data_IF_320366472081
#
_entry.id   IF_320366472081
#
_cell.length_a   1.000
_cell.length_b   1.000
_cell.length_c   1.000
_cell.angle_alpha   90.00
_cell.angle_beta   90.00
_cell.angle_gamma   90.00
#
_symmetry.space_group_name_H-M   'P 1'
#
loop_
_entity.id
_entity.type
_entity.pdbx_description
1 polymer ?
#
# COMPACT_ATOMS: atom_id res chain seq x y z
N UNK A 1 -19.04 -3.13 -16.85
CA UNK A 1 -18.70 -2.45 -17.32
C UNK A 1 -17.27 -2.35 -16.06
N UNK A 2 -16.16 -1.86 -16.27
CA UNK A 2 -15.20 -1.56 -15.24
C UNK A 2 -15.19 -0.60 -15.35
N UNK A 3 -14.53 0.58 -14.58
CA UNK A 3 -14.21 1.96 -14.19
C UNK A 3 -13.05 2.03 -13.06
N UNK A 4 -11.99 2.66 -13.44
CA UNK A 4 -10.71 2.55 -12.56
C UNK A 4 -10.62 3.98 -12.41
N UNK A 5 -9.42 4.65 -11.43
CA UNK A 5 -8.54 5.52 -11.32
C UNK A 5 -7.58 5.41 -11.73
N UNK A 6 -6.93 6.11 -12.36
CA UNK A 6 -5.23 5.74 -12.80
C UNK A 6 -4.23 6.64 -11.48
N UNK A 7 -4.85 7.14 -10.37
CA UNK A 7 -4.06 8.08 -9.90
C UNK A 7 -3.70 7.06 -8.81
N UNK A 8 -3.73 5.95 -7.87
CA UNK A 8 -3.35 5.27 -7.29
C UNK A 8 -2.14 4.47 -7.97
N UNK A 9 -2.43 3.53 -8.64
CA UNK A 9 -0.99 2.71 -8.92
C UNK A 9 -0.57 2.97 -10.13
N UNK A 10 -0.91 3.98 -10.50
CA UNK A 10 0.02 4.37 -12.10
C UNK A 10 0.66 5.57 -11.66
N UNK A 11 0.09 6.35 -10.35
CA UNK A 11 0.89 7.58 -9.89
C UNK A 11 0.69 9.10 -11.30
N UNK A 12 -0.51 8.64 -11.65
CA UNK A 12 -1.02 9.72 -12.82
C UNK A 12 -2.46 10.68 -12.42
N UNK A 13 -3.00 11.01 -12.90
CA UNK A 13 -4.35 11.60 -13.02
C UNK A 13 -5.59 11.58 -13.94
N UNK A 14 -6.65 11.33 -13.48
CA UNK A 14 -7.65 11.17 -14.66
C UNK A 14 -8.31 9.28 -14.09
N UNK A 15 -9.02 8.73 -15.23
CA UNK A 15 -9.40 7.47 -14.95
C UNK A 15 -9.92 6.91 -16.59
N UNK A 16 -10.21 5.24 -16.31
CA UNK A 16 -10.89 4.86 -17.55
C UNK A 16 -11.73 4.07 -17.16
N UNK A 17 -12.75 4.04 -18.57
CA UNK A 17 -13.69 3.07 -18.38
C UNK A 17 -13.23 2.08 -19.26
N UNK A 18 -13.99 0.39 -19.32
CA UNK A 18 -13.75 -0.93 -20.20
C UNK A 18 -15.24 -1.32 -20.11
N UNK A 19 -15.40 -1.47 -21.31
CA UNK A 19 -16.50 -2.20 -21.38
C UNK A 19 -16.85 -2.74 -23.13
N UNK A 20 -18.19 -3.06 -23.66
CA UNK A 20 -18.58 -3.26 -24.83
C UNK A 20 -18.77 -2.01 -25.40
N UNK A 21 -18.47 -1.50 -26.51
CA UNK A 21 -18.27 -0.18 -27.36
C UNK A 21 -19.51 0.34 -26.98
N UNK A 22 -20.47 0.04 -27.60
CA UNK A 22 -21.69 1.03 -27.26
C UNK A 22 -22.06 1.39 -25.49
N UNK A 23 -21.59 0.68 -24.72
CA UNK A 23 -21.59 0.70 -23.11
C UNK A 23 -20.84 2.07 -23.44
N UNK A 24 -19.40 1.96 -23.45
CA UNK A 24 -18.51 3.34 -23.61
C UNK A 24 -18.99 4.17 -24.72
N UNK A 25 -19.26 4.12 -25.56
CA UNK A 25 -19.74 4.98 -26.45
C UNK A 25 -21.30 6.06 -25.62
N UNK A 26 -22.26 5.37 -24.98
CA UNK A 26 -22.99 5.65 -24.71
C UNK A 26 -23.04 6.58 -23.42
N UNK A 27 -21.74 5.78 -22.67
CA UNK A 27 -21.19 7.13 -20.89
C UNK A 27 -20.41 8.31 -21.90
N UNK A 28 -19.34 7.84 -22.94
CA UNK A 28 -18.66 9.09 -23.33
C UNK A 28 -19.36 10.25 -24.38
N UNK A 29 -20.97 10.04 -24.70
CA UNK A 29 -22.28 10.47 -25.15
C UNK A 29 -22.63 11.85 -24.38
N UNK A 30 -23.04 10.73 -23.30
CA UNK A 30 -23.92 11.07 -22.44
C UNK A 30 -23.49 11.94 -20.92
N UNK A 31 -21.93 11.50 -20.80
CA UNK A 31 -21.35 11.74 -19.39
C UNK A 31 -20.76 13.42 -19.61
N UNK A 32 -21.78 14.04 -18.82
CA UNK A 32 -21.39 15.87 -18.75
C UNK A 32 -20.15 15.82 -18.51
N UNK A 33 -19.52 15.10 -17.28
CA UNK A 33 -17.93 15.35 -17.02
C UNK A 33 -17.09 15.01 -17.87
N UNK A 34 -17.33 13.97 -18.89
CA UNK A 34 -16.68 13.62 -19.63
C UNK A 34 -16.42 14.52 -21.47
N UNK A 35 -17.97 15.23 -21.49
CA UNK A 35 -18.01 16.51 -22.98
C UNK A 35 -17.60 17.55 -22.22
N UNK A 36 -17.69 18.07 -20.91
CA UNK A 36 -17.41 19.56 -20.45
C UNK A 36 -16.30 18.93 -19.43
N UNK A 37 -15.14 18.70 -19.73
CA UNK A 37 -13.91 18.85 -19.27
C UNK A 37 -12.53 18.70 -20.24
N UNK A 38 -11.62 19.35 -20.03
CA UNK A 38 -9.98 19.04 -20.56
C UNK A 38 -9.83 17.71 -20.70
N UNK A 39 -9.20 17.33 -21.60
CA UNK A 39 -8.40 16.14 -22.20
C UNK A 39 -7.26 16.55 -21.11
N UNK A 40 -7.13 14.97 -20.68
CA UNK A 40 -5.59 14.46 -19.49
C UNK A 40 -4.41 15.15 -20.40
N UNK A 41 -3.87 16.00 -19.72
CA UNK A 41 -2.61 16.77 -20.79
C UNK A 41 -1.57 15.40 -21.14
N UNK A 42 -0.55 15.55 -22.08
CA UNK A 42 0.20 14.72 -22.98
C UNK A 42 0.94 13.58 -22.10
N UNK A 43 1.92 14.32 -21.14
CA UNK A 43 2.66 14.02 -20.21
C UNK A 43 2.18 13.17 -19.13
N UNK A 44 0.53 13.23 -18.86
CA UNK A 44 0.30 12.51 -17.94
C UNK A 44 -0.64 11.11 -18.78
N UNK A 45 -1.01 11.50 -19.84
CA UNK A 45 -1.29 10.22 -20.89
C UNK A 45 -0.33 9.15 -21.63
N UNK A 46 0.58 9.48 -21.17
CA UNK A 46 2.38 9.12 -21.70
C UNK A 46 2.78 8.49 -20.40
N UNK A 47 2.36 8.63 -19.32
CA UNK A 47 2.85 8.38 -18.00
C UNK A 47 1.90 7.02 -17.82
N UNK A 48 0.58 7.39 -18.20
CA UNK A 48 -0.28 6.44 -17.41
C UNK A 48 -0.29 5.18 -18.51
N UNK A 49 -0.02 5.12 -19.80
CA UNK A 49 0.37 4.38 -20.99
C UNK A 49 1.64 3.59 -20.37
N UNK A 50 2.97 4.22 -20.11
CA UNK A 50 3.94 3.28 -19.55
C UNK A 50 4.19 2.84 -18.45
N UNK A 51 3.42 3.43 -17.30
CA UNK A 51 3.30 2.59 -16.32
C UNK A 51 2.47 1.03 -16.78
N UNK A 52 1.10 1.31 -17.42
CA UNK A 52 0.30 0.05 -18.02
C UNK A 52 1.31 -0.76 -18.69
N UNK A 53 2.33 -0.07 -19.26
CA UNK A 53 3.35 -1.11 -20.11
C UNK A 53 4.05 -1.62 -18.75
N UNK A 54 4.88 -0.80 -17.63
CA UNK A 54 5.66 -1.45 -16.97
C UNK A 54 4.74 -2.88 -16.47
N UNK A 55 3.35 -2.40 -15.87
CA UNK A 55 2.89 -3.53 -15.26
C UNK A 55 2.73 -4.80 -16.26
N UNK A 56 2.44 -5.10 -17.47
CA UNK A 56 2.24 -5.66 -18.45
C UNK A 56 3.39 -6.82 -18.78
N UNK A 57 4.67 -6.01 -18.40
CA UNK A 57 6.10 -6.43 -18.54
C UNK A 57 6.71 -7.14 -17.26
N UNK A 58 6.00 -6.85 -15.89
CA UNK A 58 6.58 -7.11 -14.54
C UNK A 58 5.73 -7.86 -14.16
N UNK A 59 4.79 -8.97 -14.38
CA UNK A 59 3.88 -9.48 -13.27
C UNK A 59 4.43 -9.73 -11.74
N UNK A 60 5.19 -10.40 -12.18
CA UNK A 60 6.09 -10.58 -10.07
C UNK A 60 5.81 -8.98 -9.54
N UNK A 61 5.66 -8.17 -10.06
CA UNK A 61 5.36 -7.31 -8.62
C UNK A 61 4.00 -6.96 -8.20
N UNK A 62 3.41 -8.13 -8.69
CA UNK A 62 1.45 -8.30 -8.03
C UNK A 62 2.22 -9.11 -7.19
N UNK A 63 2.63 -10.81 -7.31
CA UNK A 63 2.93 -11.53 -6.52
C UNK A 63 3.72 -10.71 -5.32
N UNK A 64 5.02 -9.92 -5.65
CA UNK A 64 5.47 -8.87 -4.97
C UNK A 64 4.50 -8.43 -3.52
N UNK A 65 3.84 -7.49 -4.04
CA UNK A 65 2.81 -7.04 -3.68
C UNK A 65 1.51 -8.01 -2.42
N UNK A 66 1.20 -8.86 -3.33
CA UNK A 66 0.23 -9.94 -1.97
C UNK A 66 1.30 -10.25 -1.28
N UNK A 67 2.38 -11.24 -1.72
CA UNK A 67 3.21 -11.38 0.02
C UNK A 67 3.70 -10.08 0.74
N UNK A 68 3.59 -9.08 0.18
CA UNK A 68 4.02 -8.11 1.27
C UNK A 68 2.69 -7.70 2.51
N UNK A 69 1.60 -7.62 1.36
CA UNK A 69 0.29 -7.45 1.92
C UNK A 69 -0.22 -8.35 3.05
N UNK A 70 0.44 -9.88 2.33
CA UNK A 70 0.04 -11.22 3.78
C UNK A 70 0.58 -11.04 4.75
N UNK A 71 1.86 -10.76 4.48
CA UNK A 71 3.01 -10.59 5.55
C UNK A 71 2.66 -9.35 6.72
N UNK A 72 1.79 -8.10 6.27
CA UNK A 72 1.49 -7.08 7.07
C UNK A 72 0.42 -7.44 7.64
N UNK A 73 -0.38 -8.06 6.78
CA UNK A 73 -2.04 -8.45 7.30
C UNK A 73 -1.87 -9.09 8.97
N UNK A 74 -0.95 -10.15 8.33
CA UNK A 74 -0.60 -12.02 9.19
C UNK A 74 0.42 -10.94 10.96
N UNK A 75 1.04 -10.05 10.29
CA UNK A 75 1.86 -9.39 11.58
C UNK A 75 1.42 -8.79 12.34
N UNK A 76 0.12 -7.33 11.60
CA UNK A 76 -0.61 -6.92 12.19
C UNK A 76 -1.38 -7.86 13.43
N UNK A 77 -2.40 -8.58 12.86
CA UNK A 77 -2.81 -9.98 13.91
C UNK A 77 -2.69 -10.29 14.71
N UNK A 78 -1.24 -11.03 14.92
CA UNK A 78 -0.04 -11.28 15.72
C UNK A 78 -0.08 -10.27 16.96
N UNK A 79 0.30 -8.94 16.36
CA UNK A 79 0.58 -8.01 17.29
C UNK A 79 -0.82 -7.71 18.01
N UNK A 80 -2.03 -7.26 17.69
CA UNK A 80 -3.18 -7.14 17.77
C UNK A 80 -3.33 -7.76 18.89
N UNK A 81 -3.53 -9.28 18.46
CA UNK A 81 -4.08 -10.33 19.09
C UNK A 81 -4.16 -10.26 20.83
N UNK A 82 -3.69 -9.46 21.42
CA UNK A 82 -3.75 -9.11 22.85
C UNK A 82 -4.12 -7.56 22.99
N UNK A 83 -4.35 -7.23 22.40
CA UNK A 83 -4.50 -6.02 22.01
C UNK A 83 -6.19 -5.24 21.68
N UNK A 84 -6.80 -4.47 22.42
CA UNK A 84 -8.53 -4.10 21.48
C UNK A 84 -7.99 -3.35 20.57
N UNK A 85 -7.04 -3.24 19.21
CA UNK A 85 -7.25 -2.77 18.28
C UNK A 85 -7.49 -4.47 17.21
N UNK A 86 -8.46 -3.93 16.20
CA UNK A 86 -9.34 -4.84 15.21
C UNK A 86 -8.81 -4.58 13.87
N UNK A 87 -8.13 -5.49 13.13
CA UNK A 87 -7.74 -5.54 11.61
C UNK A 87 -9.20 -5.83 10.47
N UNK A 88 -9.63 -4.94 9.69
CA UNK A 88 -10.49 -5.51 9.00
C UNK A 88 -10.06 -5.57 7.61
N UNK A 89 -10.43 -6.27 6.41
CA UNK A 89 -9.76 -6.51 5.36
C UNK A 89 -9.52 -7.69 4.75
N UNK A 90 -9.15 -8.24 3.35
CA UNK A 90 -8.79 -9.14 2.77
C UNK A 90 -7.30 -8.92 3.04
N UNK A 91 -6.66 -10.29 3.40
CA UNK A 91 -4.97 -10.56 3.21
C UNK A 91 -4.44 -10.31 1.95
N UNK A 92 -5.09 -10.38 0.81
CA UNK A 92 -4.52 -9.73 -0.48
C UNK A 92 -4.05 -8.44 -0.35
N UNK A 93 -5.42 -7.31 0.69
CA UNK A 93 -4.99 -6.35 -0.15
C UNK A 93 -4.24 -5.61 0.55
N UNK A 94 -3.46 -4.49 -0.30
CA UNK A 94 -2.39 -4.06 0.33
C UNK A 94 -2.90 -2.45 1.38
N UNK A 95 -4.31 -2.19 1.16
CA UNK A 95 -4.46 -1.64 2.72
C UNK A 95 -5.38 -2.18 3.60
N UNK A 96 -4.49 -1.94 5.10
CA UNK A 96 -5.38 -2.75 6.35
C UNK A 96 -5.84 -1.68 7.01
N UNK A 97 -7.37 -1.88 7.03
CA UNK A 97 -8.08 -0.93 8.03
C UNK A 97 -8.04 -1.25 9.62
N UNK A 98 -7.33 -0.61 10.12
CA UNK A 98 -7.10 -1.03 11.75
C UNK A 98 -8.17 0.52 12.36
N UNK A 99 -9.20 -0.50 13.79
CA UNK A 99 -10.30 0.63 14.38
C UNK A 99 -9.92 -0.05 15.82
N UNK A 100 -9.85 1.02 16.55
CA UNK A 100 -10.15 0.65 18.07
C UNK A 100 -11.57 0.10 18.55
N UNK A 101 -11.71 -1.04 19.59
CA UNK A 101 -12.64 -1.52 19.52
C UNK A 101 -13.50 -0.68 21.19
N UNK A 102 -14.27 -0.32 20.99
CA UNK A 102 -15.22 0.34 22.43
C UNK A 102 -15.81 0.21 22.69
N UNK A 103 -16.34 -1.32 22.94
CA UNK A 103 -17.66 -1.69 23.20
C UNK A 103 -17.69 -0.79 25.05
N UNK A 104 -16.97 -0.46 25.43
CA UNK A 104 -17.27 0.03 27.25
C UNK A 104 -16.75 1.48 26.86
N UNK A 105 -17.47 2.90 27.22
CA UNK A 105 -17.00 4.38 26.80
C UNK A 105 -16.41 4.80 28.44
N UNK A 106 -15.29 4.28 28.18
CA UNK A 106 -14.31 4.47 29.73
C UNK A 106 -12.72 4.43 29.50
N UNK A 107 -12.45 4.50 27.97
CA UNK A 107 -11.06 4.84 28.04
C UNK A 107 -10.86 6.32 27.71
N UNK A 108 -10.13 6.84 28.22
CA UNK A 108 -9.79 8.18 27.61
C UNK A 108 -8.92 8.42 26.74
N UNK A 109 -9.10 9.39 25.44
CA UNK A 109 -8.38 8.91 24.43
C UNK A 109 -6.58 9.02 24.42
N UNK A 110 -6.24 9.31 25.50
CA UNK A 110 -4.96 9.39 26.09
C UNK A 110 -4.27 8.00 26.04
N UNK A 111 -5.05 6.99 26.26
CA UNK A 111 -4.82 5.70 26.53
C UNK A 111 -4.69 4.94 25.32
N UNK A 112 -6.05 5.21 24.59
CA UNK A 112 -5.55 4.66 23.19
C UNK A 112 -4.37 4.71 22.28
N UNK A 113 -3.94 6.48 22.03
CA UNK A 113 -3.05 6.92 21.66
C UNK A 113 -1.80 5.96 22.11
N UNK A 114 -1.21 6.23 23.97
CA UNK A 114 0.23 5.18 23.93
C UNK A 114 0.16 3.33 23.75
N UNK A 115 -0.81 3.23 23.67
CA UNK A 115 -1.15 2.17 23.02
C UNK A 115 -0.80 1.69 21.49
N UNK A 116 -1.44 2.41 20.49
CA UNK A 116 -1.20 2.28 19.07
C UNK A 116 0.20 2.98 19.12
N UNK A 117 0.96 3.62 19.78
CA UNK A 117 1.95 4.18 19.49
C UNK A 117 3.02 2.67 19.60
N UNK A 118 2.63 2.35 20.53
CA UNK A 118 3.75 0.92 21.48
C UNK A 118 3.51 -0.43 20.55
N UNK A 119 2.48 -0.34 19.75
CA UNK A 119 1.95 -1.65 18.71
C UNK A 119 2.61 -0.87 17.29
N UNK A 120 2.48 0.23 16.85
CA UNK A 120 3.53 0.89 15.90
C UNK A 120 5.11 0.34 15.87
N UNK A 121 5.91 1.05 17.27
CA UNK A 121 6.70 0.15 17.35
C UNK A 121 6.94 -1.29 17.38
N UNK A 122 5.91 -1.87 17.87
CA UNK A 122 6.32 -3.50 17.36
C UNK A 122 6.39 -3.77 15.80
N UNK A 123 5.22 -3.15 15.58
CA UNK A 123 5.25 -3.91 13.97
C UNK A 123 6.29 -2.82 12.88
N UNK A 124 6.79 -1.76 13.48
CA UNK A 124 8.16 -1.69 13.03
C UNK A 124 9.67 -2.35 13.13
N UNK A 125 9.63 -3.04 14.36
CA UNK A 125 10.76 -4.16 14.50
C UNK A 125 10.21 -5.19 13.62
N UNK A 126 9.14 -6.02 13.45
CA UNK A 126 9.03 -6.99 12.75
C UNK A 126 8.89 -6.96 11.37
N UNK A 127 8.80 -5.46 11.07
CA UNK A 127 8.61 -5.41 9.25
C UNK A 127 10.15 -5.05 9.01
N UNK A 128 11.30 -4.40 9.96
CA UNK A 128 12.53 -4.09 10.21
C UNK A 128 13.19 -5.25 9.87
N UNK A 129 12.79 -6.02 10.95
CA UNK A 129 13.36 -7.21 11.00
C UNK A 129 13.56 -8.69 9.78
N UNK A 130 12.26 -8.60 8.92
CA UNK A 130 11.91 -9.09 7.97
C UNK A 130 12.57 -8.53 6.90
N UNK A 131 12.75 -7.20 6.12
CA UNK A 131 13.70 -5.98 5.68
C UNK A 131 15.04 -6.61 5.57
N UNK A 132 15.62 -6.95 6.66
CA UNK A 132 17.01 -7.60 7.63
C UNK A 132 16.85 -8.76 6.24
N UNK A 133 15.97 -9.79 6.82
CA UNK A 133 16.34 -11.36 6.30
C UNK A 133 15.97 -11.15 5.12
N UNK A 134 15.49 -10.19 4.06
CA UNK A 134 15.29 -10.06 2.35
C UNK A 134 16.07 -9.57 2.09
N UNK A 135 17.20 -8.72 2.52
CA UNK A 135 18.34 -8.23 2.15
C UNK A 135 19.48 -8.79 2.33
N UNK A 136 19.40 -9.79 3.30
CA UNK A 136 20.45 -11.19 3.48
C UNK A 136 20.52 -12.14 2.42
N UNK A 137 19.00 -12.55 2.38
CA UNK A 137 18.57 -13.35 0.94
C UNK A 137 19.01 -12.92 -0.16
N UNK A 138 18.71 -11.65 -0.86
CA UNK A 138 18.94 -10.64 -1.81
C UNK A 138 20.71 -10.80 -1.92
N UNK A 139 21.28 -10.81 -0.36
CA UNK A 139 22.92 -10.87 -0.49
C UNK A 139 23.82 -11.77 -0.28
N UNK A 140 23.00 -13.33 -0.59
CA UNK A 140 23.41 -14.51 -0.66
C UNK A 140 23.42 -14.84 -2.54
N UNK A 141 22.44 -14.15 -3.14
CA UNK A 141 22.11 -14.72 -4.54
C UNK A 141 22.87 -13.70 -5.35
N UNK A 142 23.70 -12.65 -5.33
CA UNK A 142 24.37 -11.80 -6.17
C UNK A 142 25.22 -11.36 -5.24
N UNK A 143 26.66 -12.06 -5.20
CA UNK A 143 27.90 -12.08 -4.37
C UNK A 143 28.86 -10.36 -4.97
N UNK A 144 28.22 -9.17 -3.98
CA UNK A 144 28.85 -7.90 -3.91
C UNK A 144 28.06 -6.95 -3.29
N UNK A 145 27.89 -6.62 -1.84
CA UNK A 145 27.83 -5.28 -1.71
C UNK A 145 28.13 -5.31 -0.08
N UNK A 146 30.08 -5.10 -0.01
CA UNK A 146 30.30 -4.44 1.03
C UNK A 146 29.53 -3.13 1.40
N UNK A 147 29.12 -2.55 2.79
CA UNK A 147 28.69 -1.67 3.13
C UNK A 147 27.27 -1.75 3.43
N UNK A 148 26.57 -2.19 4.37
CA UNK A 148 24.86 -1.55 5.22
C UNK A 148 25.38 -0.15 4.71
N UNK A 149 24.30 -0.10 4.25
CA UNK A 149 23.77 1.43 4.14
C UNK A 149 24.10 2.45 5.58
N UNK A 150 24.21 3.61 6.06
CA UNK A 150 24.90 4.08 6.92
C UNK A 150 23.61 4.57 7.26
N UNK A 151 22.19 4.20 6.41
CA UNK A 151 21.08 5.11 6.91
C UNK A 151 20.18 4.03 7.72
N UNK A 152 20.23 2.55 7.87
CA UNK A 152 19.63 1.58 8.95
C UNK A 152 20.80 2.08 10.37
N UNK A 153 21.41 2.89 10.67
CA UNK A 153 21.66 3.09 11.98
C UNK A 153 21.41 4.63 12.47
N UNK A 154 20.44 5.40 11.38
CA UNK A 154 19.90 6.08 12.59
C UNK A 154 18.16 5.95 12.95
N UNK A 155 18.09 4.51 13.02
CA UNK A 155 16.54 3.85 12.83
C UNK A 155 16.65 3.52 14.91
N UNK A 156 17.66 3.21 15.37
CA UNK A 156 18.19 3.27 16.62
C UNK A 156 17.97 3.99 17.64
N UNK A 157 18.34 5.48 16.70
CA UNK A 157 18.04 6.85 17.81
C UNK A 157 16.89 6.92 18.03
N UNK A 158 16.03 5.87 17.94
CA UNK A 158 14.50 6.58 18.45
C UNK A 158 14.05 5.73 19.75
N UNK A 159 14.75 5.35 20.21
CA UNK A 159 14.92 4.61 21.37
C UNK A 159 15.33 5.49 22.59
N UNK A 160 16.15 7.13 22.37
CA UNK A 160 16.56 7.99 23.31
C UNK A 160 15.72 9.31 23.43
N UNK A 161 14.49 9.42 22.54
CA UNK A 161 13.74 10.96 23.48
C UNK A 161 12.56 10.72 24.14
#
# INVERSE_FOLDING_TARGET
MIMASLENALATTGGFCAGRSFVVGHQRLSGLGYCFSASLPPLLATAASEGLRVLGKEPDRFERLHRNARFMHNTLKKVFESSRFVINGDELSPVQHIYYDNEEGHGTELESDEKLEDSEKKVAREVAGKKLDELVDKGSSHGKFSKIPETLSKFNEFDEL
#
